data_IF_606149232785
#
_entry.id   IF_606149232785
#
_cell.length_a   1.000
_cell.length_b   1.000
_cell.length_c   1.000
_cell.angle_alpha   90.00
_cell.angle_beta   90.00
_cell.angle_gamma   90.00
#
_symmetry.space_group_name_H-M   'P 1'
#
loop_
_entity.id
_entity.type
_entity.pdbx_description
1 polymer ?
#
# COMPACT_ATOMS: atom_id res chain seq x y z
N UNK A 1 -6.50 -10.02 -10.91
CA UNK A 1 -8.10 -10.37 -10.95
C UNK A 1 -8.91 -10.01 -12.43
N UNK A 2 -9.25 -11.25 -13.35
CA UNK A 2 -9.40 -11.04 -14.40
C UNK A 2 -10.07 -9.28 -15.47
N UNK A 3 -11.11 -9.38 -13.69
CA UNK A 3 -11.51 -7.61 -14.23
C UNK A 3 -10.57 -6.58 -14.12
N UNK A 4 -9.46 -6.73 -14.15
CA UNK A 4 -8.26 -5.67 -14.09
C UNK A 4 -7.12 -5.19 -15.10
N UNK A 5 -7.38 -6.77 -15.94
CA UNK A 5 -6.52 -6.79 -17.23
C UNK A 5 -6.48 -6.08 -17.81
N UNK A 6 -5.36 -5.04 -18.19
CA UNK A 6 -4.74 -3.84 -19.29
C UNK A 6 -5.29 -2.62 -18.00
N UNK A 7 -6.21 -2.80 -17.18
CA UNK A 7 -6.32 -1.74 -16.16
C UNK A 7 -5.56 -1.25 -15.12
N UNK A 8 -4.73 -2.41 -14.95
CA UNK A 8 -3.54 -2.02 -14.09
C UNK A 8 -2.49 -2.84 -14.67
N UNK A 9 -1.47 -2.56 -13.67
CA UNK A 9 0.11 -3.06 -13.78
C UNK A 9 0.34 -3.70 -12.65
N UNK A 10 0.81 -4.68 -12.43
CA UNK A 10 1.62 -5.26 -10.95
C UNK A 10 2.83 -4.25 -10.47
N UNK A 11 2.71 -3.81 -9.59
CA UNK A 11 4.27 -2.44 -9.46
C UNK A 11 4.32 -3.24 -8.50
N UNK A 12 5.70 -3.36 -7.72
CA UNK A 12 6.28 -3.41 -6.09
C UNK A 12 6.38 -3.08 -5.28
N UNK A 13 5.86 -3.17 -3.91
CA UNK A 13 5.99 -2.38 -2.94
C UNK A 13 6.55 -1.44 -2.56
N UNK A 14 8.08 -1.52 -2.97
CA UNK A 14 8.71 -0.51 -3.08
C UNK A 14 8.63 1.13 -3.94
N UNK A 15 8.15 0.49 -5.25
CA UNK A 15 7.60 1.17 -6.42
C UNK A 15 5.91 1.93 -6.13
N UNK A 16 5.11 1.62 -5.57
CA UNK A 16 4.43 2.02 -5.37
C UNK A 16 4.34 2.87 -3.83
N UNK A 17 5.09 2.62 -2.88
CA UNK A 17 5.68 3.64 -1.31
C UNK A 17 6.35 5.22 -2.37
N UNK A 18 6.67 4.85 -3.22
CA UNK A 18 7.95 6.10 -3.45
C UNK A 18 7.08 6.72 -4.55
N UNK A 19 6.05 6.47 -5.16
CA UNK A 19 5.31 7.05 -5.82
C UNK A 19 3.27 7.48 -5.61
N UNK A 20 2.93 7.08 -4.78
CA UNK A 20 1.91 7.09 -4.07
C UNK A 20 1.52 8.35 -3.24
N UNK A 21 0.90 9.32 -3.55
CA UNK A 21 0.30 10.42 -3.00
C UNK A 21 -0.25 10.24 -1.76
N UNK A 22 -1.16 8.47 -1.91
CA UNK A 22 -2.14 8.62 -1.35
C UNK A 22 -1.80 6.59 -0.99
N UNK A 23 -1.70 6.38 0.36
CA UNK A 23 -1.78 4.82 0.21
C UNK A 23 -2.64 4.36 1.43
N UNK A 24 -3.09 3.63 0.80
CA UNK A 24 -4.74 2.71 1.96
C UNK A 24 -4.35 1.13 2.20
N UNK A 25 -4.56 0.94 3.49
CA UNK A 25 -4.47 -0.39 3.96
C UNK A 25 -6.03 -0.26 4.24
N UNK A 26 -6.28 -1.61 3.11
CA UNK A 26 -7.60 -2.40 3.38
C UNK A 26 -7.29 -3.70 3.12
N UNK A 27 -6.40 -4.40 3.75
CA UNK A 27 -6.27 -5.92 4.00
C UNK A 27 -4.87 -6.04 4.66
N UNK A 28 -4.48 -6.88 5.25
CA UNK A 28 -3.48 -6.85 6.39
C UNK A 28 -2.33 -8.18 5.87
N UNK A 29 -2.17 -8.20 4.88
CA UNK A 29 -0.95 -9.21 4.50
C UNK A 29 0.24 -9.20 4.96
N UNK A 30 0.72 -9.58 5.09
CA UNK A 30 2.70 -10.78 5.90
C UNK A 30 3.23 -9.18 5.23
N UNK A 31 3.14 -9.22 3.85
CA UNK A 31 4.31 -7.95 3.30
C UNK A 31 4.02 -6.66 3.77
N UNK A 32 2.53 -6.53 3.73
CA UNK A 32 2.23 -4.84 4.46
C UNK A 32 3.22 -4.70 5.63
N UNK A 33 2.53 -5.90 6.85
CA UNK A 33 2.15 -5.97 8.34
C UNK A 33 3.93 -5.56 8.44
N UNK A 34 4.72 -6.20 7.44
CA UNK A 34 6.54 -6.29 7.46
C UNK A 34 7.03 -4.74 7.78
N UNK A 35 6.17 -3.65 6.64
CA UNK A 35 6.33 -2.39 6.55
C UNK A 35 6.54 -1.47 7.93
N UNK A 36 7.35 -0.87 8.28
CA UNK A 36 7.62 -0.25 9.59
C UNK A 36 6.56 1.09 9.26
N UNK A 37 5.85 1.33 10.22
CA UNK A 37 4.94 2.69 10.26
C UNK A 37 5.67 4.10 9.69
N UNK A 38 7.20 3.95 10.54
CA UNK A 38 8.22 4.66 10.32
C UNK A 38 8.83 5.11 8.53
N UNK A 39 8.55 3.97 7.79
CA UNK A 39 8.82 4.04 6.35
C UNK A 39 7.39 4.63 5.59
N UNK A 40 6.14 4.73 5.81
CA UNK A 40 5.08 4.92 5.86
C UNK A 40 4.87 6.57 5.39
N UNK A 41 5.70 7.10 4.47
CA UNK A 41 5.53 8.44 5.04
C UNK A 41 4.69 9.59 3.78
N UNK A 42 3.95 9.11 2.81
CA UNK A 42 2.80 9.51 2.03
C UNK A 42 1.75 10.55 3.24
N UNK A 43 1.66 11.40 1.92
CA UNK A 43 0.88 12.95 2.21
C UNK A 43 -0.40 12.30 2.80
N UNK A 44 -1.33 11.61 2.61
CA UNK A 44 -2.49 10.57 2.78
C UNK A 44 -2.66 9.62 3.22
N UNK A 45 -2.85 9.00 4.37
CA UNK A 45 -2.49 7.68 4.95
C UNK A 45 -3.97 7.10 5.39
N UNK A 46 -4.44 6.06 4.67
CA UNK A 46 -6.24 5.82 5.53
C UNK A 46 -5.45 4.28 5.56
N UNK A 47 -5.66 4.03 7.00
CA UNK A 47 -5.36 2.05 7.83
C UNK A 47 -6.41 2.07 8.38
N UNK A 48 -7.37 1.54 8.00
CA UNK A 48 -8.73 0.45 7.88
C UNK A 48 -8.52 -0.66 8.90
N UNK A 49 -6.92 -1.04 9.14
CA UNK A 49 -6.60 -2.08 9.70
C UNK A 49 -5.72 -1.67 11.40
N UNK A 50 -5.23 -0.98 11.21
CA UNK A 50 -4.21 -0.28 12.37
C UNK A 50 -2.98 -0.95 12.37
N UNK A 51 -2.21 -1.08 11.48
CA UNK A 51 -1.15 -1.80 11.15
C UNK A 51 0.05 -0.79 10.98
N UNK A 52 0.04 0.43 10.92
CA UNK A 52 0.77 1.50 10.53
C UNK A 52 0.12 3.12 11.83
N UNK A 53 -0.77 2.64 12.47
CA UNK A 53 -0.34 3.55 13.14
C UNK A 53 0.42 3.63 14.66
#
# INVERSE_FOLDING_TARGET
PKKLDGLCTLATLDAALASADVLVMLVDHNEFKAVSGDSVTQAYIIDTKGVWR
#
